data_IF_577321118854
#
_entry.id   IF_577321118854
#
_cell.length_a   1.000
_cell.length_b   1.000
_cell.length_c   1.000
_cell.angle_alpha   90.00
_cell.angle_beta   90.00
_cell.angle_gamma   90.00
#
_symmetry.space_group_name_H-M   'P 1'
#
loop_
_entity.id
_entity.type
_entity.pdbx_description
1 polymer ?
2 non-polymer ?
3 non-polymer ?
4 non-polymer ?
5 non-polymer ?
6 water ?
#
# COMPACT_ATOMS: atom_id res chain seq x y z
N UNK A 1 -11.41 -15.79 -10.24
CA UNK A 1 -10.60 -14.66 -9.83
C UNK A 1 -10.25 -14.71 -8.33
N UNK A 2 -8.96 -14.49 -8.07
CA UNK A 2 -8.39 -14.22 -6.74
C UNK A 2 -8.89 -15.11 -5.61
N UNK A 3 -10.19 -15.12 -5.34
CA UNK A 3 -10.73 -15.81 -4.19
C UNK A 3 -11.74 -16.89 -4.53
N UNK A 4 -12.25 -16.92 -5.75
CA UNK A 4 -13.23 -17.93 -6.16
C UNK A 4 -12.49 -19.03 -6.94
N UNK A 5 -12.13 -20.13 -6.28
CA UNK A 5 -11.20 -21.16 -6.74
C UNK A 5 -11.77 -22.57 -6.55
N UNK A 6 -13.07 -22.72 -6.27
CA UNK A 6 -13.69 -24.04 -6.07
C UNK A 6 -13.02 -24.81 -4.92
N UNK A 7 -12.91 -24.15 -3.78
CA UNK A 7 -12.35 -24.78 -2.59
C UNK A 7 -13.23 -25.90 -2.08
N UNK A 8 -12.59 -27.03 -1.73
CA UNK A 8 -13.28 -28.15 -1.13
C UNK A 8 -13.62 -27.83 0.31
N UNK A 9 -14.48 -28.66 0.92
CA UNK A 9 -14.75 -28.54 2.35
C UNK A 9 -13.45 -28.56 3.16
N UNK A 10 -12.58 -29.51 2.86
CA UNK A 10 -11.33 -29.63 3.61
C UNK A 10 -10.51 -28.35 3.50
N UNK A 11 -10.37 -27.85 2.28
CA UNK A 11 -9.62 -26.61 2.09
C UNK A 11 -10.27 -25.48 2.87
N UNK A 12 -11.60 -25.46 2.92
CA UNK A 12 -12.27 -24.44 3.68
C UNK A 12 -11.90 -24.51 5.17
N UNK A 13 -11.83 -25.72 5.71
CA UNK A 13 -11.41 -25.86 7.10
C UNK A 13 -9.93 -25.46 7.24
N UNK A 14 -9.11 -25.93 6.33
CA UNK A 14 -7.68 -25.68 6.45
C UNK A 14 -7.37 -24.20 6.40
N UNK A 15 -8.06 -23.46 5.53
CA UNK A 15 -7.89 -22.02 5.52
C UNK A 15 -8.38 -21.40 6.83
N UNK A 16 -9.52 -21.85 7.32
CA UNK A 16 -9.99 -21.38 8.63
C UNK A 16 -8.88 -21.51 9.66
N UNK A 17 -8.30 -22.70 9.76
CA UNK A 17 -7.24 -22.91 10.73
C UNK A 17 -6.11 -21.90 10.53
N UNK A 18 -5.59 -21.79 9.29
CA UNK A 18 -4.41 -20.97 9.04
C UNK A 18 -4.63 -19.55 9.49
N UNK A 19 -5.82 -19.00 9.17
CA UNK A 19 -6.14 -17.61 9.42
C UNK A 19 -6.34 -17.26 10.88
N UNK A 20 -6.56 -18.22 11.77
CA UNK A 20 -6.49 -17.92 13.19
C UNK A 20 -5.03 -17.90 13.61
N UNK A 21 -4.26 -18.87 13.08
CA UNK A 21 -2.85 -18.91 13.38
C UNK A 21 -2.00 -17.76 12.82
N UNK A 22 -2.62 -16.83 12.08
CA UNK A 22 -1.99 -15.58 11.67
C UNK A 22 -3.05 -14.52 11.41
N UNK A 23 -3.93 -14.31 12.41
CA UNK A 23 -5.00 -13.31 12.38
C UNK A 23 -5.36 -12.80 10.98
N UNK A 29 -6.48 -0.40 10.92
CA UNK A 29 -6.23 0.96 10.44
C UNK A 29 -5.42 1.81 11.42
N UNK A 30 -4.18 2.18 11.06
CA UNK A 30 -3.36 3.00 11.97
C UNK A 30 -3.63 4.50 11.81
N UNK A 31 -4.47 5.06 12.67
CA UNK A 31 -4.89 6.45 12.48
C UNK A 31 -3.78 7.42 12.84
N UNK A 32 -3.01 7.12 13.89
CA UNK A 32 -1.91 8.00 14.26
C UNK A 32 -0.97 8.19 13.08
N UNK A 33 -0.76 7.14 12.27
CA UNK A 33 0.03 7.34 11.06
C UNK A 33 -0.61 8.37 10.15
N UNK A 34 -1.92 8.21 9.86
CA UNK A 34 -2.57 9.12 8.93
C UNK A 34 -2.55 10.57 9.43
N UNK A 35 -2.79 10.75 10.73
CA UNK A 35 -2.72 12.10 11.30
C UNK A 35 -1.39 12.74 10.96
N UNK A 36 -0.30 11.99 11.09
CA UNK A 36 1.01 12.55 10.80
C UNK A 36 1.23 12.84 9.32
N UNK A 37 0.70 12.01 8.42
CA UNK A 37 0.66 12.38 7.01
C UNK A 37 -0.11 13.70 6.81
N UNK A 38 -1.21 13.87 7.55
CA UNK A 38 -2.02 15.07 7.42
C UNK A 38 -1.24 16.30 7.88
N UNK A 39 -0.46 16.16 8.93
CA UNK A 39 0.32 17.33 9.34
C UNK A 39 1.38 17.71 8.30
N UNK A 40 1.89 16.76 7.54
CA UNK A 40 2.94 17.06 6.57
C UNK A 40 2.37 17.71 5.33
N UNK A 41 1.17 17.27 4.95
CA UNK A 41 0.53 17.77 3.72
C UNK A 41 -0.05 19.16 3.94
N UNK A 42 -0.67 19.37 5.08
CA UNK A 42 -1.36 20.64 5.35
C UNK A 42 -0.49 21.63 6.12
N UNK A 43 0.72 21.83 5.63
CA UNK A 43 1.70 22.77 6.16
C UNK A 43 2.06 23.69 5.00
N UNK A 44 2.50 24.91 5.30
CA UNK A 44 2.73 25.80 4.16
C UNK A 44 4.02 25.46 3.40
N UNK A 45 4.84 24.52 3.89
CA UNK A 45 5.98 24.01 3.14
C UNK A 45 6.05 22.51 3.24
N UNK A 46 6.75 21.87 2.29
CA UNK A 46 6.93 20.42 2.32
C UNK A 46 8.24 20.11 3.01
N UNK A 47 8.18 19.48 4.17
CA UNK A 47 9.36 19.21 5.00
C UNK A 47 9.79 17.77 4.75
N UNK A 48 10.79 17.59 3.89
CA UNK A 48 11.18 16.24 3.48
C UNK A 48 11.75 15.43 4.66
N UNK A 49 12.53 16.05 5.54
CA UNK A 49 13.15 15.31 6.62
C UNK A 49 12.09 14.79 7.59
N UNK A 50 11.09 15.60 7.92
CA UNK A 50 10.00 15.10 8.73
C UNK A 50 9.15 14.07 7.99
N UNK A 51 8.99 14.24 6.68
CA UNK A 51 8.26 13.25 5.87
C UNK A 51 8.95 11.89 5.93
N UNK A 52 10.28 11.89 5.75
CA UNK A 52 11.04 10.63 5.82
C UNK A 52 10.92 9.99 7.19
N UNK A 53 11.04 10.79 8.26
CA UNK A 53 10.78 10.26 9.60
C UNK A 53 9.41 9.61 9.70
N UNK A 54 8.37 10.33 9.33
CA UNK A 54 7.04 9.77 9.41
C UNK A 54 6.96 8.44 8.67
N UNK A 55 7.41 8.42 7.41
CA UNK A 55 7.32 7.24 6.57
C UNK A 55 8.00 6.04 7.24
N UNK A 56 9.13 6.28 7.85
CA UNK A 56 9.91 5.23 8.47
C UNK A 56 9.33 4.75 9.79
N UNK A 57 8.38 5.48 10.35
CA UNK A 57 8.07 5.31 11.76
C UNK A 57 7.48 3.93 12.06
N UNK A 58 6.54 3.46 11.24
CA UNK A 58 5.92 2.15 11.48
C UNK A 58 6.62 0.99 10.76
N UNK A 59 7.91 1.10 10.54
CA UNK A 59 8.64 0.07 9.80
C UNK A 59 8.46 -1.29 10.43
N UNK A 60 8.63 -1.39 11.76
CA UNK A 60 8.61 -2.70 12.40
C UNK A 60 7.21 -3.31 12.35
N UNK A 61 6.17 -2.50 12.62
CA UNK A 61 4.84 -3.05 12.56
C UNK A 61 4.51 -3.46 11.13
N UNK A 62 4.97 -2.67 10.14
CA UNK A 62 4.76 -3.07 8.75
C UNK A 62 5.46 -4.40 8.48
N UNK A 63 6.67 -4.59 9.03
CA UNK A 63 7.39 -5.86 8.83
C UNK A 63 6.60 -7.04 9.37
N UNK A 64 6.15 -6.95 10.63
CA UNK A 64 5.39 -8.03 11.23
C UNK A 64 4.15 -8.32 10.39
N UNK A 65 3.43 -7.29 9.99
CA UNK A 65 2.19 -7.55 9.27
C UNK A 65 2.46 -8.23 7.93
N UNK A 66 3.45 -7.72 7.20
CA UNK A 66 3.75 -8.27 5.89
C UNK A 66 4.29 -9.71 5.98
N UNK A 67 5.11 -9.98 6.99
CA UNK A 67 5.58 -11.35 7.22
C UNK A 67 4.44 -12.28 7.55
N UNK A 68 3.51 -11.84 8.38
CA UNK A 68 2.33 -12.65 8.68
C UNK A 68 1.53 -12.91 7.42
N UNK A 69 1.29 -11.85 6.65
CA UNK A 69 0.54 -11.96 5.40
C UNK A 69 1.21 -12.92 4.43
N UNK A 70 2.51 -12.76 4.22
CA UNK A 70 3.19 -13.63 3.25
C UNK A 70 3.20 -15.09 3.71
N UNK A 71 3.41 -15.33 5.01
CA UNK A 71 3.41 -16.70 5.47
C UNK A 71 2.03 -17.31 5.32
N UNK A 72 0.98 -16.52 5.59
CA UNK A 72 -0.38 -17.02 5.44
C UNK A 72 -0.68 -17.38 3.99
N UNK A 73 -0.22 -16.56 3.03
CA UNK A 73 -0.55 -16.81 1.63
C UNK A 73 0.20 -18.02 1.07
N UNK A 74 1.48 -18.14 1.44
CA UNK A 74 2.24 -19.34 1.13
C UNK A 74 1.57 -20.60 1.66
N UNK A 75 1.06 -20.57 2.90
CA UNK A 75 0.41 -21.78 3.45
C UNK A 75 -0.85 -22.17 2.67
N UNK A 76 -1.63 -21.16 2.25
CA UNK A 76 -2.85 -21.40 1.49
C UNK A 76 -2.52 -21.82 0.06
N UNK A 77 -1.49 -21.22 -0.53
CA UNK A 77 -1.06 -21.69 -1.85
C UNK A 77 -0.80 -23.19 -1.80
N UNK A 78 -0.16 -23.64 -0.75
CA UNK A 78 0.30 -25.01 -0.71
C UNK A 78 -0.78 -26.03 -0.39
N UNK A 79 -1.97 -25.63 0.06
CA UNK A 79 -3.07 -26.60 0.14
C UNK A 79 -3.85 -26.74 -1.17
N UNK A 80 -3.49 -25.96 -2.18
CA UNK A 80 -4.21 -25.94 -3.45
C UNK A 80 -3.78 -27.14 -4.28
N UNK A 81 -4.68 -27.64 -5.13
CA UNK A 81 -4.29 -28.64 -6.10
C UNK A 81 -3.55 -27.96 -7.26
N UNK A 82 -2.95 -28.75 -8.14
CA UNK A 82 -2.15 -28.14 -9.21
C UNK A 82 -3.00 -27.35 -10.18
N UNK A 83 -4.23 -27.79 -10.46
CA UNK A 83 -5.12 -27.00 -11.30
C UNK A 83 -5.45 -25.65 -10.65
N UNK A 84 -5.63 -25.65 -9.33
CA UNK A 84 -5.95 -24.40 -8.63
C UNK A 84 -4.73 -23.50 -8.56
N UNK A 85 -3.55 -24.10 -8.34
CA UNK A 85 -2.32 -23.31 -8.36
C UNK A 85 -2.16 -22.65 -9.70
N UNK A 86 -2.45 -23.39 -10.78
CA UNK A 86 -2.31 -22.80 -12.11
C UNK A 86 -3.26 -21.63 -12.30
N UNK A 87 -4.52 -21.79 -11.86
CA UNK A 87 -5.49 -20.70 -11.90
C UNK A 87 -5.02 -19.49 -11.09
N UNK A 88 -4.55 -19.73 -9.87
CA UNK A 88 -4.13 -18.64 -9.00
C UNK A 88 -2.92 -17.94 -9.58
N UNK A 89 -1.93 -18.70 -10.07
CA UNK A 89 -0.75 -18.07 -10.66
C UNK A 89 -1.10 -17.24 -11.90
N UNK A 90 -2.01 -17.74 -12.74
CA UNK A 90 -2.35 -17.02 -13.96
C UNK A 90 -3.07 -15.72 -13.63
N UNK A 91 -4.03 -15.76 -12.69
CA UNK A 91 -4.63 -14.53 -12.20
C UNK A 91 -3.56 -13.60 -11.60
N UNK A 92 -2.58 -14.16 -10.89
CA UNK A 92 -1.58 -13.32 -10.25
C UNK A 92 -0.83 -12.50 -11.29
N UNK A 93 -0.46 -13.14 -12.42
CA UNK A 93 0.26 -12.42 -13.46
C UNK A 93 -0.55 -11.26 -14.04
N UNK A 94 -1.89 -11.33 -13.98
CA UNK A 94 -2.75 -10.33 -14.60
C UNK A 94 -2.96 -9.11 -13.72
N UNK A 95 -2.89 -9.27 -12.41
CA UNK A 95 -3.19 -8.16 -11.49
C UNK A 95 -2.34 -6.92 -11.79
N UNK B 2 -11.17 12.89 -7.89
CA UNK B 2 -12.11 13.22 -6.83
C UNK B 2 -11.70 14.48 -6.08
N UNK B 3 -12.48 15.56 -6.28
CA UNK B 3 -12.12 16.85 -5.72
C UNK B 3 -13.30 17.81 -5.67
N UNK B 4 -14.18 17.66 -4.67
CA UNK B 4 -15.38 18.49 -4.61
C UNK B 4 -15.06 19.86 -4.00
N UNK B 5 -14.02 20.51 -4.50
CA UNK B 5 -13.54 21.78 -3.95
C UNK B 5 -13.90 23.01 -4.79
N UNK B 6 -14.63 22.86 -5.89
CA UNK B 6 -15.04 24.04 -6.65
C UNK B 6 -13.80 24.83 -7.09
N UNK B 7 -12.94 24.16 -7.86
CA UNK B 7 -11.61 24.69 -8.19
C UNK B 7 -11.63 25.51 -9.48
N UNK B 8 -10.85 26.59 -9.48
CA UNK B 8 -10.77 27.49 -10.63
C UNK B 8 -9.97 26.88 -11.77
N UNK B 9 -10.25 27.37 -12.98
CA UNK B 9 -9.52 26.97 -14.18
C UNK B 9 -8.02 27.03 -13.94
N UNK B 10 -7.55 28.17 -13.42
CA UNK B 10 -6.13 28.29 -13.08
C UNK B 10 -5.72 27.15 -12.15
N UNK B 11 -6.58 26.80 -11.20
CA UNK B 11 -6.23 25.76 -10.25
C UNK B 11 -6.07 24.40 -10.92
N UNK B 12 -7.06 23.99 -11.69
CA UNK B 12 -6.96 22.69 -12.37
C UNK B 12 -5.66 22.55 -13.14
N UNK B 13 -5.23 23.61 -13.82
CA UNK B 13 -4.01 23.49 -14.63
C UNK B 13 -2.72 23.67 -13.83
N UNK B 14 -2.74 24.46 -12.75
CA UNK B 14 -1.65 24.37 -11.80
C UNK B 14 -1.51 22.94 -11.31
N UNK B 15 -2.63 22.21 -11.17
CA UNK B 15 -2.59 20.86 -10.65
C UNK B 15 -1.98 19.90 -11.65
N UNK B 16 -2.34 20.04 -12.94
CA UNK B 16 -1.69 19.24 -13.98
C UNK B 16 -0.18 19.43 -13.92
N UNK B 17 0.27 20.69 -13.93
CA UNK B 17 1.69 20.99 -13.76
C UNK B 17 2.29 20.21 -12.57
N UNK B 18 1.52 20.03 -11.51
CA UNK B 18 2.02 19.36 -10.32
C UNK B 18 2.10 17.84 -10.56
N UNK B 19 1.01 17.26 -11.04
CA UNK B 19 0.98 15.84 -11.34
C UNK B 19 1.67 15.59 -12.67
N UNK B 20 2.82 16.23 -12.87
CA UNK B 20 3.71 15.95 -13.99
C UNK B 20 5.17 15.91 -13.60
N UNK B 21 5.60 16.73 -12.63
CA UNK B 21 6.90 16.52 -12.02
C UNK B 21 6.94 15.24 -11.19
N UNK B 22 5.94 15.05 -10.35
CA UNK B 22 5.77 13.78 -9.65
C UNK B 22 4.52 13.03 -10.11
N UNK B 23 4.12 13.25 -11.35
CA UNK B 23 3.70 12.15 -12.21
C UNK B 23 4.91 11.51 -12.88
N UNK B 24 6.08 12.17 -12.76
CA UNK B 24 7.38 11.63 -13.19
C UNK B 24 8.07 11.09 -11.96
N UNK B 31 9.12 -3.99 -12.11
CA UNK B 31 8.10 -4.76 -11.39
C UNK B 31 8.57 -6.19 -11.12
N UNK B 32 9.88 -6.38 -11.05
CA UNK B 32 10.40 -7.63 -10.50
C UNK B 32 10.28 -7.63 -8.94
N UNK B 33 9.59 -6.61 -8.42
CA UNK B 33 9.14 -6.64 -7.03
C UNK B 33 8.03 -7.67 -6.87
N UNK B 34 6.92 -7.51 -7.61
CA UNK B 34 5.83 -8.48 -7.54
C UNK B 34 6.25 -9.87 -8.07
N UNK B 35 7.29 -9.93 -8.90
CA UNK B 35 7.87 -11.23 -9.26
C UNK B 35 8.50 -11.89 -8.04
N UNK B 36 9.20 -11.15 -7.19
CA UNK B 36 9.84 -11.78 -6.05
C UNK B 36 8.83 -12.21 -5.00
N UNK B 37 7.79 -11.41 -4.83
CA UNK B 37 6.77 -11.79 -3.87
C UNK B 37 5.98 -12.97 -4.41
N UNK B 38 5.78 -13.01 -5.72
CA UNK B 38 5.12 -14.17 -6.30
C UNK B 38 5.91 -15.44 -5.98
N UNK B 39 7.24 -15.39 -6.16
CA UNK B 39 8.09 -16.54 -5.88
C UNK B 39 8.08 -16.89 -4.40
N UNK B 40 7.91 -15.91 -3.51
CA UNK B 40 7.86 -16.24 -2.10
C UNK B 40 6.54 -16.93 -1.75
N UNK B 41 5.44 -16.50 -2.37
CA UNK B 41 4.16 -17.12 -2.02
C UNK B 41 4.10 -18.53 -2.58
N UNK B 42 4.62 -18.74 -3.79
CA UNK B 42 4.40 -19.97 -4.55
C UNK B 42 5.48 -21.03 -4.29
N UNK B 43 6.27 -20.86 -3.25
CA UNK B 43 7.32 -21.79 -2.92
C UNK B 43 6.79 -22.89 -2.01
N UNK B 44 7.42 -24.05 -2.14
CA UNK B 44 7.07 -25.18 -1.32
C UNK B 44 7.12 -24.83 0.14
N UNK B 45 8.11 -24.01 0.55
CA UNK B 45 8.44 -23.72 1.94
C UNK B 45 8.41 -22.21 2.09
N UNK B 46 8.09 -21.72 3.28
CA UNK B 46 8.16 -20.29 3.56
C UNK B 46 9.55 -19.95 4.06
N UNK B 47 10.26 -19.10 3.36
CA UNK B 47 11.60 -18.69 3.79
C UNK B 47 11.53 -17.29 4.42
N UNK B 48 11.50 -17.23 5.75
CA UNK B 48 11.35 -15.96 6.45
C UNK B 48 12.48 -14.98 6.14
N UNK B 49 13.74 -15.45 6.12
CA UNK B 49 14.83 -14.53 5.86
C UNK B 49 14.72 -13.91 4.47
N UNK B 50 14.37 -14.74 3.47
CA UNK B 50 14.12 -14.27 2.11
C UNK B 50 12.93 -13.32 2.07
N UNK B 51 11.89 -13.56 2.88
CA UNK B 51 10.76 -12.66 2.91
C UNK B 51 11.10 -11.37 3.64
N UNK B 52 11.93 -11.46 4.67
CA UNK B 52 12.35 -10.20 5.31
C UNK B 52 13.13 -9.32 4.33
N UNK B 53 13.89 -9.91 3.42
CA UNK B 53 14.71 -9.09 2.54
C UNK B 53 13.84 -8.44 1.47
N UNK B 54 12.81 -9.16 1.01
CA UNK B 54 11.84 -8.59 0.08
C UNK B 54 11.11 -7.41 0.72
N UNK B 55 10.67 -7.56 1.97
CA UNK B 55 10.03 -6.45 2.68
C UNK B 55 10.98 -5.26 2.75
N UNK B 56 12.25 -5.52 3.10
CA UNK B 56 13.17 -4.38 3.20
C UNK B 56 13.34 -3.68 1.84
N UNK B 57 13.40 -4.45 0.74
CA UNK B 57 13.52 -3.81 -0.57
C UNK B 57 12.23 -3.05 -0.92
N UNK B 58 11.06 -3.60 -0.56
CA UNK B 58 9.82 -2.84 -0.77
C UNK B 58 9.82 -1.51 0.02
N UNK B 59 10.46 -1.45 1.18
CA UNK B 59 10.54 -0.19 1.92
C UNK B 59 11.15 0.95 1.09
N UNK B 60 12.10 0.67 0.19
CA UNK B 60 12.75 1.70 -0.60
C UNK B 60 11.78 2.32 -1.62
N UNK B 61 10.97 1.48 -2.27
CA UNK B 61 10.01 2.01 -3.22
C UNK B 61 8.84 2.68 -2.52
N UNK B 62 8.36 2.10 -1.42
CA UNK B 62 7.35 2.79 -0.63
C UNK B 62 7.83 4.19 -0.23
N UNK B 63 9.08 4.29 0.23
CA UNK B 63 9.59 5.60 0.62
C UNK B 63 9.45 6.58 -0.53
N UNK B 64 9.95 6.20 -1.72
CA UNK B 64 9.89 7.07 -2.87
C UNK B 64 8.46 7.39 -3.22
N UNK B 65 7.57 6.40 -3.13
CA UNK B 65 6.20 6.65 -3.53
C UNK B 65 5.48 7.56 -2.55
N UNK B 66 5.70 7.35 -1.25
CA UNK B 66 5.04 8.16 -0.23
C UNK B 66 5.59 9.59 -0.21
N UNK B 67 6.89 9.77 -0.48
CA UNK B 67 7.42 11.11 -0.59
C UNK B 67 6.80 11.84 -1.78
N UNK B 68 6.65 11.14 -2.90
CA UNK B 68 6.03 11.75 -4.09
C UNK B 68 4.58 12.14 -3.79
N UNK B 69 3.79 11.20 -3.29
CA UNK B 69 2.40 11.49 -2.97
C UNK B 69 2.32 12.68 -2.04
N UNK B 70 3.07 12.66 -0.94
CA UNK B 70 2.88 13.71 0.06
C UNK B 70 3.35 15.05 -0.46
N UNK B 71 4.46 15.07 -1.20
CA UNK B 71 4.90 16.36 -1.73
C UNK B 71 3.86 16.92 -2.69
N UNK B 72 3.38 16.06 -3.60
CA UNK B 72 2.33 16.47 -4.53
C UNK B 72 1.12 17.01 -3.79
N UNK B 73 0.69 16.33 -2.73
CA UNK B 73 -0.51 16.77 -2.03
C UNK B 73 -0.29 18.08 -1.29
N UNK B 74 0.92 18.26 -0.75
CA UNK B 74 1.27 19.51 -0.09
C UNK B 74 1.26 20.68 -1.07
N UNK B 75 1.76 20.48 -2.29
CA UNK B 75 1.67 21.55 -3.27
C UNK B 75 0.23 21.81 -3.66
N UNK B 76 -0.58 20.75 -3.82
CA UNK B 76 -1.99 21.00 -4.14
C UNK B 76 -2.63 21.83 -3.06
N UNK B 77 -2.39 21.47 -1.79
CA UNK B 77 -2.96 22.23 -0.68
C UNK B 77 -2.63 23.71 -0.77
N UNK B 78 -1.39 24.02 -1.07
CA UNK B 78 -0.87 25.37 -0.92
C UNK B 78 -1.16 26.25 -2.13
N UNK B 79 -1.97 25.76 -3.07
CA UNK B 79 -2.61 26.62 -4.04
C UNK B 79 -4.08 26.83 -3.71
N UNK B 80 -4.55 26.30 -2.58
CA UNK B 80 -5.96 26.41 -2.24
C UNK B 80 -6.23 27.66 -1.40
N UNK B 81 -7.48 28.15 -1.47
CA UNK B 81 -7.94 29.23 -0.62
C UNK B 81 -8.17 28.75 0.81
N UNK B 82 -8.24 29.67 1.78
CA UNK B 82 -8.61 29.24 3.14
C UNK B 82 -9.85 28.36 3.12
N UNK B 83 -10.91 28.76 2.41
CA UNK B 83 -12.13 27.95 2.37
C UNK B 83 -11.84 26.57 1.79
N UNK B 84 -11.11 26.52 0.68
CA UNK B 84 -10.86 25.25 0.03
C UNK B 84 -9.96 24.37 0.88
N UNK B 85 -9.02 24.97 1.62
CA UNK B 85 -8.20 24.23 2.58
C UNK B 85 -9.06 23.58 3.66
N UNK B 86 -9.93 24.35 4.32
CA UNK B 86 -10.81 23.72 5.29
C UNK B 86 -11.53 22.52 4.66
N UNK B 87 -11.99 22.66 3.41
CA UNK B 87 -12.71 21.55 2.78
C UNK B 87 -11.77 20.39 2.46
N UNK B 88 -10.56 20.70 2.00
CA UNK B 88 -9.55 19.66 1.81
C UNK B 88 -9.33 18.89 3.09
N UNK B 89 -9.16 19.62 4.21
CA UNK B 89 -8.86 18.97 5.48
C UNK B 89 -10.02 18.12 5.95
N UNK B 90 -11.25 18.64 5.86
CA UNK B 90 -12.41 17.83 6.21
C UNK B 90 -12.48 16.57 5.34
N UNK B 91 -12.29 16.72 4.04
CA UNK B 91 -12.30 15.56 3.14
C UNK B 91 -11.23 14.56 3.54
N UNK B 92 -10.06 15.04 3.96
CA UNK B 92 -8.98 14.15 4.34
C UNK B 92 -9.36 13.30 5.54
N UNK B 93 -10.19 13.80 6.46
CA UNK B 93 -10.60 13.01 7.62
C UNK B 93 -11.48 11.82 7.28
N UNK B 94 -12.11 11.83 6.10
CA UNK B 94 -13.12 10.83 5.77
C UNK B 94 -12.72 9.79 4.75
N UNK B 95 -11.72 10.05 3.91
CA UNK B 95 -11.24 9.02 3.01
C UNK B 95 -9.91 8.47 3.54
X LIG C 1 -19.97 -28.83 2.57
X LIG D 1 -2.05 17.59 13.49
X LIG E 1 5.01 29.40 7.13
X LIG F 1 14.59 1.51 9.62
X LIG G 1 4.39 -13.88 -11.33
X LIG H 1 -4.06 4.87 18.68
X LIG I 1 4.49 -19.59 11.62
X LIG J 1 -6.53 14.68 9.89
X LIG K 1 14.15 -4.98 11.35
X LIG L 1 4.30 -11.55 -10.74
X LIG M 1 -5.96 12.51 9.53
X LIG N 1 -5.37 19.05 12.51
X LIG N 1 -5.95 19.25 11.30
X LIG N 1 -5.05 19.01 10.32
X LIG N 1 -3.90 18.61 10.92
X LIG N 1 -4.09 18.66 12.29
X LIG N 1 -5.79 19.19 13.40
X LIG N 1 -6.89 19.52 11.15
X LIG N 1 -5.19 19.11 9.36
X LIG N 1 -3.07 18.33 10.46
X LIG N 1 -3.42 18.45 12.98
X LIG O 1 14.63 3.65 8.71
X LIG O 1 14.66 4.13 9.97
X LIG O 1 14.83 5.47 9.92
X LIG O 1 14.92 5.83 8.63
X LIG O 1 14.79 4.68 7.87
X LIG O 1 14.50 2.72 8.45
X LIG O 1 14.58 3.59 10.79
X LIG O 1 14.88 6.07 10.69
X LIG O 1 15.05 6.74 8.30
X LIG O 1 14.82 4.63 6.89
X LIG P 1 -2.80 -16.95 -1.50
X LIG Q 1 16.69 -18.91 2.66
X LIG R 1 10.29 18.19 -5.92
X LIG S 1 6.66 -17.68 -10.27
X LIG S 1 7.28 -17.89 -11.44
X LIG S 1 6.42 -18.47 -12.29
X LIG S 1 5.26 -18.65 -11.67
X LIG S 1 5.41 -18.15 -10.39
X LIG S 1 7.05 -17.27 -9.48
X LIG S 1 8.22 -17.65 -11.64
X LIG S 1 6.61 -18.72 -13.22
X LIG S 1 4.46 -19.07 -12.04
X LIG S 1 4.73 -18.13 -9.69
#
# INVERSE_FOLDING_TARGET
SFKDLNLTDAQKQQIREIMKGQRDQMKRPPLEERRAMHDIIASDTFDKVKAEAQIAKMEEQRKANMLALMETQNKIYNILTPEQKKQFNANFEKRLT
SFKDLNLTDAQKQQIREIMKGQRDQMKRPPLEERRAMHDIIASDTFDKVKAEAQIAKMEEQRKANMLALMETQNKIYNILTPEQKKQFNANFEKRLT
ZN ZN
ZN ZN
ZN ZN
ZN ZN
ZN ZN
ZN ZN
ZN ZN
ZN ZN
ZN ZN
CL CL
CL CL
IMD N1 C2 N3 C4 C5 HN1 H2 HN3 H4 H5
IMD N1 C2 N3 C4 C5 HN1 H2 HN3 H4 H5
IOD I
ZN ZN
ZN ZN
IMD N1 C2 N3 C4 C5 HN1 H2 HN3 H4 H5
#
